data_IF_636550809532
#
_entry.id   IF_636550809532
#
_cell.length_a   1.000
_cell.length_b   1.000
_cell.length_c   1.000
_cell.angle_alpha   90.00
_cell.angle_beta   90.00
_cell.angle_gamma   90.00
#
_symmetry.space_group_name_H-M   'P 1'
#
loop_
_entity.id
_entity.type
_entity.pdbx_description
1 polymer ?
#
# COMPACT_ATOMS: atom_id res chain seq x y z
N UNK A 1 11.85 -28.56 18.51
CA UNK A 1 10.42 -27.76 19.47
C UNK A 1 11.19 -26.19 19.58
N UNK A 2 12.16 -26.08 18.61
CA UNK A 2 12.71 -24.49 18.87
C UNK A 2 11.43 -23.74 17.33
N UNK A 3 10.62 -24.14 17.05
CA UNK A 3 9.71 -23.09 15.47
C UNK A 3 8.69 -22.75 16.29
N UNK A 4 7.75 -23.05 17.69
CA UNK A 4 7.03 -22.57 17.72
C UNK A 4 7.08 -21.23 18.64
N UNK A 5 8.23 -20.96 19.14
CA UNK A 5 8.09 -19.59 19.92
C UNK A 5 8.22 -18.54 18.95
N UNK A 6 9.43 -18.35 17.80
CA UNK A 6 9.65 -17.97 16.99
C UNK A 6 7.99 -17.12 16.03
N UNK A 7 7.18 -17.94 15.99
CA UNK A 7 6.06 -17.54 15.32
C UNK A 7 5.21 -17.27 16.02
N UNK A 8 5.66 -17.46 17.59
CA UNK A 8 4.34 -16.41 18.21
C UNK A 8 4.81 -14.94 18.63
N UNK A 9 6.32 -14.79 18.50
CA UNK A 9 6.71 -13.41 18.75
C UNK A 9 6.17 -13.02 17.08
N UNK A 10 6.68 -13.11 16.00
CA UNK A 10 6.29 -12.21 15.46
C UNK A 10 4.54 -12.04 15.22
N UNK A 11 3.62 -12.84 15.31
CA UNK A 11 2.46 -12.50 15.55
C UNK A 11 1.95 -11.39 16.93
N UNK A 12 2.95 -11.13 17.58
CA UNK A 12 3.04 -10.38 18.56
C UNK A 12 3.40 -8.43 17.79
N UNK A 13 4.22 -9.13 16.96
CA UNK A 13 4.96 -7.87 16.17
C UNK A 13 3.73 -7.31 15.56
N UNK A 14 3.27 -8.12 14.56
CA UNK A 14 2.09 -7.66 13.50
C UNK A 14 0.83 -7.34 14.92
N UNK A 15 0.69 -7.82 15.33
CA UNK A 15 -0.55 -7.53 16.33
C UNK A 15 -0.30 -5.78 16.88
N UNK A 16 0.94 -5.55 17.67
CA UNK A 16 1.65 -4.43 18.23
C UNK A 16 1.62 -2.92 17.22
N UNK A 17 1.64 -3.36 15.94
CA UNK A 17 1.97 -2.72 14.76
C UNK A 17 0.60 -2.21 13.97
N UNK A 18 -0.39 -3.34 14.36
CA UNK A 18 -1.74 -2.88 13.66
C UNK A 18 -2.26 -2.30 15.15
N UNK A 19 -2.33 -2.09 15.87
CA UNK A 19 -2.56 -1.43 17.57
C UNK A 19 -2.08 -0.08 17.29
N UNK A 20 -0.85 0.13 16.68
CA UNK A 20 -0.58 1.58 16.39
C UNK A 20 -1.09 2.25 15.53
N UNK A 21 -1.26 1.35 14.27
CA UNK A 21 -1.63 1.85 12.98
C UNK A 21 -3.25 2.35 12.69
N UNK A 22 -3.73 1.65 14.07
CA UNK A 22 -5.11 2.45 14.54
C UNK A 22 -5.03 3.48 15.63
N UNK A 23 -4.20 3.58 16.55
CA UNK A 23 -4.00 4.39 17.55
C UNK A 23 -3.33 5.63 16.87
N UNK A 24 -2.57 5.50 16.23
CA UNK A 24 -2.10 6.74 15.08
C UNK A 24 -3.25 7.42 14.04
N UNK A 25 -4.05 6.12 13.66
CA UNK A 25 -5.59 6.82 12.58
C UNK A 25 -6.62 7.70 13.45
N UNK A 26 -6.76 7.08 15.16
CA UNK A 26 -7.52 8.01 15.94
C UNK A 26 -6.85 9.17 16.18
N UNK A 27 -5.38 9.40 16.72
CA UNK A 27 -4.52 10.78 16.99
C UNK A 27 -4.65 11.54 16.45
N UNK A 28 -4.75 11.52 14.87
CA UNK A 28 -4.30 11.92 13.80
C UNK A 28 -5.48 12.47 13.16
N UNK A 29 -6.76 11.82 13.73
CA UNK A 29 -8.16 12.32 13.17
C UNK A 29 -8.86 13.77 13.11
N UNK A 30 -9.12 14.23 11.79
CA UNK A 30 -10.23 15.10 12.36
C UNK A 30 -11.34 15.02 12.35
N UNK A 31 -11.90 15.31 13.91
CA UNK A 31 -12.89 14.57 13.89
C UNK A 31 -13.96 15.68 14.38
N UNK A 32 -13.54 16.88 13.42
CA UNK A 32 -14.77 18.59 12.76
C UNK A 32 -14.77 18.15 11.40
N UNK A 33 -14.68 17.27 11.00
CA UNK A 33 -15.03 17.02 9.66
C UNK A 33 -16.13 15.64 9.30
N UNK A 34 -17.10 15.60 8.06
CA UNK A 34 -17.97 14.84 8.06
C UNK A 34 -17.80 13.76 8.30
N UNK A 35 -16.58 13.30 7.68
CA UNK A 35 -16.22 11.78 7.69
C UNK A 35 -15.51 11.05 8.83
N UNK A 36 -15.50 9.69 9.19
CA UNK A 36 -15.31 8.96 10.19
C UNK A 36 -14.10 8.46 9.79
N UNK A 37 -13.16 7.78 10.97
CA UNK A 37 -12.56 6.55 10.15
C UNK A 37 -12.49 5.29 9.65
N UNK A 38 -12.31 4.79 8.74
CA UNK A 38 -12.69 3.61 8.33
C UNK A 38 -11.72 2.33 7.94
N UNK A 39 -11.98 1.32 8.42
CA UNK A 39 -11.24 0.37 8.62
C UNK A 39 -11.92 -1.03 7.25
N UNK A 40 -11.15 -1.38 6.55
CA UNK A 40 -11.56 -2.11 5.51
C UNK A 40 -10.68 -3.64 5.33
N UNK A 41 -11.28 -4.76 5.69
CA UNK A 41 -10.29 -5.71 5.49
C UNK A 41 -11.04 -6.44 4.01
N UNK A 42 -10.10 -6.32 3.23
CA UNK A 42 -10.60 -7.41 2.10
C UNK A 42 -9.49 -8.12 1.25
N UNK A 43 -9.95 -9.68 1.43
CA UNK A 43 -9.07 -10.46 1.54
C UNK A 43 -7.68 -9.93 2.38
N UNK A 44 -6.65 -10.31 1.75
CA UNK A 44 -5.64 -10.04 2.24
C UNK A 44 -4.56 -8.91 2.59
N UNK A 45 -5.44 -8.22 2.26
CA UNK A 45 -5.78 -6.02 2.50
C UNK A 45 -6.22 -5.38 3.68
N UNK A 46 -5.53 -4.79 4.28
CA UNK A 46 -6.49 -4.14 5.34
C UNK A 46 -5.85 -2.55 4.92
N UNK A 47 -7.34 -1.54 4.89
CA UNK A 47 -6.90 0.02 4.56
C UNK A 47 -7.80 0.29 6.14
N UNK A 48 -6.77 1.35 6.58
CA UNK A 48 -6.89 2.13 7.74
C UNK A 48 -7.51 3.23 7.02
N UNK A 49 -8.23 4.31 7.14
CA UNK A 49 -8.10 5.44 6.80
C UNK A 49 -8.95 6.77 7.87
N UNK A 50 -8.19 7.53 7.67
CA UNK A 50 -8.72 8.48 8.90
C UNK A 50 -8.53 9.79 8.12
N UNK A 51 -9.87 10.99 8.79
CA UNK A 51 -10.18 12.47 7.79
C UNK A 51 -9.01 13.10 8.51
N UNK A 52 -8.21 14.01 7.88
CA UNK A 52 -7.33 14.81 7.93
C UNK A 52 -6.03 14.74 6.98
N UNK A 53 -5.56 16.09 7.10
CA UNK A 53 -4.06 15.74 5.85
C UNK A 53 -2.64 15.80 7.19
N UNK A 54 -1.56 15.16 6.73
CA UNK A 54 -0.42 15.68 7.09
C UNK A 54 0.15 16.86 7.73
N UNK A 55 0.02 17.22 9.48
CA UNK A 55 0.75 18.82 9.44
C UNK A 55 2.04 18.61 9.74
N UNK A 56 3.04 17.47 9.26
CA UNK A 56 3.98 17.44 9.69
C UNK A 56 4.95 17.43 7.68
N UNK A 57 5.93 17.78 7.14
CA UNK A 57 6.82 17.34 5.91
C UNK A 57 6.41 15.59 5.94
N UNK A 58 6.53 15.25 4.25
CA UNK A 58 6.65 14.25 4.03
C UNK A 58 7.99 12.98 4.05
N UNK A 59 8.98 14.09 4.13
CA UNK A 59 10.56 13.61 4.74
C UNK A 59 10.13 13.16 6.27
N UNK A 60 9.87 14.30 6.97
CA UNK A 60 9.36 14.48 8.22
C UNK A 60 8.54 12.89 9.18
N UNK A 61 7.64 12.53 8.20
CA UNK A 61 6.85 11.64 8.19
C UNK A 61 7.24 10.35 8.20
N UNK A 62 8.20 9.67 7.06
CA UNK A 62 8.91 9.07 7.36
C UNK A 62 10.19 8.78 7.54
N UNK A 63 11.19 9.89 8.37
CA UNK A 63 11.93 9.38 8.77
C UNK A 63 11.37 9.15 10.50
N UNK A 64 10.31 9.44 10.57
CA UNK A 64 10.04 9.18 12.01
C UNK A 64 10.35 10.13 13.27
N UNK A 65 10.19 10.08 14.28
CA UNK A 65 11.04 10.61 15.40
C UNK A 65 10.18 12.50 15.47
N UNK A 66 9.21 13.04 14.70
CA UNK A 66 9.03 13.86 14.86
C UNK A 66 6.78 13.71 14.72
N UNK A 67 6.64 14.25 15.82
CA UNK A 67 4.79 14.05 15.54
C UNK A 67 3.85 15.30 15.92
N UNK A 68 3.09 15.76 15.38
CA UNK A 68 2.19 16.87 15.82
C UNK A 68 0.58 16.30 15.52
N UNK A 69 0.22 15.95 16.84
CA UNK A 69 -1.00 14.73 17.23
C UNK A 69 -2.01 15.77 17.09
N UNK A 70 -3.52 15.71 16.06
CA UNK A 70 -4.42 16.53 16.63
C UNK A 70 -5.41 16.38 17.57
N UNK A 71 -5.26 15.01 18.08
CA UNK A 71 -5.81 14.56 19.70
C UNK A 71 -4.82 14.39 20.50
N UNK A 72 -4.09 15.29 21.16
CA UNK A 72 -3.03 15.44 21.93
C UNK A 72 -3.68 13.87 23.42
N UNK A 73 -4.98 14.37 23.57
CA UNK A 73 -5.44 13.71 24.55
C UNK A 73 -5.40 12.13 24.49
N UNK A 74 -5.87 11.80 22.96
CA UNK A 74 -5.92 10.28 23.19
C UNK A 74 -4.65 9.75 22.85
N UNK A 75 -3.80 10.32 22.67
CA UNK A 75 -2.09 9.82 22.46
C UNK A 75 -2.17 9.90 23.92
N UNK A 76 -2.00 10.36 25.14
CA UNK A 76 -2.16 9.90 26.38
C UNK A 76 -2.74 8.85 26.71
N UNK A 77 -3.95 8.82 26.31
CA UNK A 77 -4.58 7.58 26.82
C UNK A 77 -4.12 6.71 26.04
N UNK A 78 -3.74 6.32 24.97
CA UNK A 78 -3.21 4.98 24.31
C UNK A 78 -1.82 5.09 25.20
N UNK A 79 -1.14 5.64 25.56
CA UNK A 79 0.26 5.82 26.67
C UNK A 79 -0.06 5.01 27.66
N UNK A 80 -1.33 4.83 28.22
CA UNK A 80 -1.28 4.19 29.54
C UNK A 80 -1.80 2.83 28.91
N UNK A 81 -2.21 2.38 28.23
CA UNK A 81 -1.92 1.45 27.28
C UNK A 81 -1.16 0.48 26.66
N UNK A 82 0.52 0.92 26.74
CA UNK A 82 1.07 1.00 25.94
C UNK A 82 1.14 0.88 24.71
N UNK A 83 0.07 1.79 24.19
CA UNK A 83 0.11 1.74 22.09
C UNK A 83 0.06 3.49 21.93
N UNK A 84 1.16 3.79 21.18
CA UNK A 84 1.54 5.01 20.61
C UNK A 84 2.39 5.87 21.86
N UNK A 85 3.59 4.39 22.44
CA UNK A 85 4.22 5.55 23.65
C UNK A 85 5.42 6.20 23.14
N UNK A 86 5.86 6.55 22.13
CA UNK A 86 7.21 7.02 21.56
C UNK A 86 6.21 8.15 20.39
N UNK A 87 5.81 9.24 20.31
CA UNK A 87 5.93 9.97 19.67
C UNK A 87 6.44 10.41 18.34
N UNK A 88 6.27 9.88 17.13
CA UNK A 88 7.24 9.45 15.76
C UNK A 88 7.54 8.31 15.51
N UNK A 89 7.61 7.55 16.40
CA UNK A 89 7.98 6.09 15.81
C UNK A 89 6.93 4.90 15.53
N UNK A 90 5.71 5.47 15.17
CA UNK A 90 4.92 4.48 14.74
C UNK A 90 4.78 4.29 13.08
N UNK A 91 5.22 5.15 12.48
CA UNK A 91 5.40 4.79 10.81
C UNK A 91 6.14 3.45 10.90
N UNK A 92 7.35 3.78 11.57
CA UNK A 92 8.76 3.40 11.62
C UNK A 92 8.27 1.68 11.85
N UNK A 93 7.66 1.54 13.08
CA UNK A 93 7.35 0.33 13.57
C UNK A 93 6.49 -0.51 12.89
N UNK A 94 5.54 0.19 12.26
CA UNK A 94 4.43 -0.58 11.12
C UNK A 94 5.30 -1.10 10.17
N UNK A 95 6.54 -0.19 9.80
CA UNK A 95 7.69 -0.46 8.39
C UNK A 95 8.30 -2.09 8.47
N UNK A 96 9.07 -1.81 9.86
CA UNK A 96 9.81 -2.89 10.28
C UNK A 96 8.87 -4.07 10.34
N UNK A 97 7.65 -4.13 11.01
CA UNK A 97 7.14 -4.85 11.77
C UNK A 97 6.61 -5.62 10.17
N UNK A 98 6.09 -5.12 9.03
CA UNK A 98 5.71 -6.14 7.55
C UNK A 98 7.41 -6.78 7.37
N UNK A 99 8.45 -5.55 7.16
CA UNK A 99 9.50 -6.07 6.75
C UNK A 99 9.89 -7.31 7.32
N UNK A 100 9.70 -7.31 8.78
CA UNK A 100 10.55 -8.72 9.19
C UNK A 100 9.78 -10.05 8.99
N UNK A 101 8.23 -9.48 8.65
CA UNK A 101 7.74 -10.54 8.09
C UNK A 101 7.53 -11.08 6.29
N UNK A 102 8.52 -10.45 5.78
CA UNK A 102 8.64 -10.25 4.57
C UNK A 102 7.96 -9.42 3.41
N UNK A 103 6.59 -9.26 4.22
CA UNK A 103 5.17 -9.15 3.45
C UNK A 103 5.73 -7.44 2.59
N UNK A 104 4.38 -7.20 1.58
CA UNK A 104 4.62 -6.10 0.66
C UNK A 104 4.71 -5.06 1.36
N UNK A 105 5.52 -4.19 1.60
CA UNK A 105 5.65 -2.62 2.78
C UNK A 105 4.61 -2.15 2.55
N UNK A 106 4.21 -1.63 3.63
CA UNK A 106 2.94 -0.48 3.99
C UNK A 106 2.73 0.77 3.09
N UNK A 107 1.70 1.06 2.45
CA UNK A 107 2.02 2.38 1.73
C UNK A 107 0.58 2.93 2.24
N UNK A 108 1.45 4.49 2.29
CA UNK A 108 0.41 5.42 2.40
C UNK A 108 0.16 6.28 1.56
N UNK A 109 -1.51 6.55 1.21
CA UNK A 109 -1.80 7.32 0.40
C UNK A 109 -2.11 8.50 1.23
N UNK A 110 -2.02 9.73 0.79
CA UNK A 110 -2.35 11.26 1.02
C UNK A 110 -3.34 11.93 0.39
N UNK A 111 -4.58 12.25 -0.06
CA UNK A 111 -5.21 12.74 -0.35
C UNK A 111 -5.71 14.37 -0.03
N UNK A 112 -4.96 15.35 -0.57
CA UNK A 112 -5.39 16.75 0.14
C UNK A 112 -6.85 17.22 -0.30
N UNK A 113 -7.13 16.04 -1.48
CA UNK A 113 -8.77 17.03 -2.16
C UNK A 113 -9.08 16.40 -0.92
N UNK A 114 -9.31 15.12 -1.10
CA UNK A 114 -10.13 14.35 0.14
C UNK A 114 -10.27 14.91 1.62
N UNK A 115 -9.30 15.53 1.58
CA UNK A 115 -8.67 15.83 3.14
C UNK A 115 -8.76 14.39 4.11
N UNK A 116 -7.74 13.59 3.75
CA UNK A 116 -7.42 12.27 4.25
C UNK A 116 -6.32 11.28 4.27
N UNK A 117 -5.84 10.60 4.82
CA UNK A 117 -4.71 9.82 4.81
C UNK A 117 -5.30 8.27 5.00
N UNK A 118 -4.76 7.06 3.97
CA UNK A 118 -5.32 6.00 3.83
C UNK A 118 -3.59 5.37 4.13
N UNK A 119 -3.85 4.35 5.21
CA UNK A 119 -2.81 3.25 4.82
C UNK A 119 -3.06 1.91 4.69
N UNK A 120 -2.32 1.45 3.67
CA UNK A 120 -2.57 0.08 2.96
C UNK A 120 -1.90 -0.96 3.48
N UNK A 121 -2.12 -2.32 3.85
CA UNK A 121 -1.32 -2.86 4.36
C UNK A 121 -2.03 -4.35 3.91
N UNK A 122 -0.93 -5.19 3.13
CA UNK A 122 -0.84 -6.68 2.59
C UNK A 122 -0.09 -7.35 3.96
N UNK A 123 -1.06 -8.72 4.08
CA UNK A 123 -1.14 -9.35 4.96
C UNK A 123 -0.44 -10.73 4.51
N UNK A 124 0.61 -10.98 4.30
CA UNK A 124 0.88 -12.76 3.97
C UNK A 124 1.03 -12.95 2.85
N UNK A 125 1.81 -11.61 2.13
CA UNK A 125 2.32 -11.44 0.31
C UNK A 125 4.05 -11.15 1.08
N UNK A 126 4.28 -12.43 0.35
CA UNK A 126 6.08 -12.08 0.51
C UNK A 126 6.82 -11.54 -0.19
N UNK A 127 7.40 -10.93 -0.44
CA UNK A 127 8.51 -10.06 -1.39
C UNK A 127 9.23 -10.79 -1.57
N UNK A 128 9.47 -10.41 -2.67
CA UNK A 128 11.28 -11.79 -3.55
C UNK A 128 12.34 -10.75 -3.12
N UNK A 129 13.28 -11.94 -1.92
CA UNK A 129 14.39 -11.46 -1.59
C UNK A 129 15.75 -12.48 -2.86
N UNK A 130 16.06 -11.05 -3.58
CA UNK A 130 17.27 -12.00 -4.86
C UNK A 130 18.00 -12.97 -3.18
N UNK A 131 18.69 -14.16 -4.12
CA UNK A 131 19.60 -14.83 -3.47
C UNK A 131 18.51 -16.13 -2.54
N UNK A 132 17.66 -16.19 -1.94
CA UNK A 132 16.73 -17.00 -0.95
C UNK A 132 16.30 -18.11 -2.09
N UNK A 133 17.22 -18.87 -2.79
CA UNK A 133 17.07 -19.95 -3.89
C UNK A 133 16.29 -21.27 -3.08
N UNK A 134 15.85 -21.04 -2.21
CA UNK A 134 14.87 -22.63 -1.16
C UNK A 134 13.67 -22.28 -0.80
N UNK A 135 12.70 -21.15 -0.97
CA UNK A 135 10.91 -20.83 -0.28
C UNK A 135 10.47 -20.73 -1.77
N UNK A 136 9.50 -21.29 -2.01
CA UNK A 136 8.24 -21.18 -2.89
C UNK A 136 7.90 -19.94 -2.72
N UNK A 137 8.90 -18.62 -3.07
CA UNK A 137 8.39 -17.18 -3.36
C UNK A 137 8.01 -17.15 -4.55
N UNK A 138 6.76 -16.87 -4.76
CA UNK A 138 5.60 -16.84 -5.98
C UNK A 138 6.70 -15.08 -6.16
N UNK A 139 6.86 -14.98 -7.51
CA UNK A 139 7.45 -13.51 -8.13
C UNK A 139 6.20 -12.82 -8.37
N UNK A 140 6.17 -11.33 -6.94
CA UNK A 140 4.99 -10.36 -7.97
C UNK A 140 6.10 -9.46 -8.49
N UNK A 141 5.71 -8.72 -9.21
CA UNK A 141 6.38 -7.96 -10.34
C UNK A 141 6.48 -6.67 -9.09
N UNK A 142 7.86 -6.33 -9.63
CA UNK A 142 7.96 -5.37 -8.75
C UNK A 142 7.00 -3.74 -8.68
N UNK A 143 6.84 -3.77 -7.99
CA UNK A 143 5.80 -2.50 -7.84
C UNK A 143 6.83 -0.97 -7.82
N UNK A 144 6.67 -0.59 -8.80
CA UNK A 144 7.28 1.42 -9.34
C UNK A 144 6.54 2.15 -7.95
N UNK A 145 7.30 1.89 -6.89
CA UNK A 145 6.47 3.41 -6.34
C UNK A 145 7.04 4.50 -6.61
N UNK A 146 6.58 4.98 -7.96
CA UNK A 146 6.69 6.42 -8.46
C UNK A 146 5.71 6.59 -9.16
N UNK A 147 4.43 7.61 -8.97
CA UNK A 147 3.38 8.49 -9.46
C UNK A 147 2.86 7.37 -10.51
N UNK A 148 2.34 6.11 -10.63
CA UNK A 148 1.48 5.56 -11.27
C UNK A 148 -0.09 6.68 -11.18
N UNK A 149 -0.25 6.53 -12.29
CA UNK A 149 -1.60 7.59 -12.06
C UNK A 149 -2.49 6.66 -12.26
N UNK A 150 -4.13 6.87 -11.80
CA UNK A 150 -5.17 6.32 -11.82
C UNK A 150 -5.65 5.37 -11.88
N UNK A 151 -5.06 5.06 -13.70
CA UNK A 151 -5.35 5.00 -14.65
C UNK A 151 -4.03 3.62 -14.98
N UNK A 152 -3.48 4.37 -14.93
CA UNK A 152 -1.85 3.15 -14.86
C UNK A 152 -2.27 1.89 -13.51
N UNK A 153 -2.84 2.86 -13.19
CA UNK A 153 -3.02 1.56 -11.68
C UNK A 153 -4.41 0.61 -11.37
N UNK A 154 -5.35 0.56 -12.38
CA UNK A 154 -6.47 0.21 -12.83
C UNK A 154 -6.16 -1.30 -14.16
N UNK A 155 -5.35 -0.56 -14.82
CA UNK A 155 -4.66 -1.23 -15.95
C UNK A 155 -3.91 -2.54 -15.22
N UNK A 156 -3.05 -2.06 -14.49
CA UNK A 156 -2.07 -2.95 -14.04
C UNK A 156 -3.04 -4.20 -13.00
N UNK A 157 -3.96 -3.79 -12.30
CA UNK A 157 -5.02 -4.29 -11.53
C UNK A 157 -5.54 -5.80 -12.09
N UNK A 158 -6.21 -5.08 -13.46
CA UNK A 158 -6.87 -5.88 -14.25
C UNK A 158 -5.67 -6.74 -14.57
N UNK A 159 -4.53 -6.27 -15.25
CA UNK A 159 -3.17 -7.66 -15.85
C UNK A 159 -3.21 -8.40 -14.80
N UNK A 160 -2.96 -7.82 -13.29
CA UNK A 160 -2.39 -8.58 -12.14
C UNK A 160 -3.80 -9.68 -12.18
N UNK A 161 -4.72 -9.34 -12.40
CA UNK A 161 -6.07 -10.56 -11.88
C UNK A 161 -6.49 -11.22 -13.16
N UNK A 162 -6.04 -11.03 -14.34
CA UNK A 162 -6.71 -11.22 -15.50
C UNK A 162 -5.35 -12.22 -16.55
N UNK A 163 -4.04 -11.78 -16.42
CA UNK A 163 -2.92 -11.83 -16.69
C UNK A 163 -2.66 -11.19 -18.46
N UNK A 164 -3.91 -10.96 -18.79
CA UNK A 164 -3.08 -10.03 -20.22
C UNK A 164 -4.57 -9.15 -20.55
N UNK A 165 -4.29 -8.19 -21.55
CA UNK A 165 -5.18 -7.51 -21.50
C UNK A 165 -5.67 -6.95 -23.40
N UNK A 166 -6.44 -6.73 -23.90
CA UNK A 166 -6.93 -5.71 -25.51
C UNK A 166 -6.66 -4.78 -25.33
N UNK A 167 -6.66 -3.83 -26.71
CA UNK A 167 -6.39 -2.52 -26.54
C UNK A 167 -8.00 -2.02 -26.46
N UNK A 168 -9.01 -2.58 -26.35
CA UNK A 168 -10.49 -2.89 -26.10
C UNK A 168 -10.43 -2.20 -24.92
N UNK A 169 -10.10 -3.23 -24.23
CA UNK A 169 -10.26 -3.17 -23.02
C UNK A 169 -9.86 -3.02 -22.04
N UNK A 170 -8.14 -2.73 -22.11
CA UNK A 170 -8.01 -1.16 -21.58
C UNK A 170 -8.19 -0.49 -21.75
N UNK A 171 -9.26 0.51 -23.00
CA UNK A 171 -9.53 1.72 -23.07
C UNK A 171 -11.09 1.57 -21.76
N UNK A 172 -11.63 0.69 -21.77
CA UNK A 172 -12.60 0.35 -21.03
C UNK A 172 -12.12 0.19 -19.25
N UNK A 173 -11.34 -0.37 -19.20
CA UNK A 173 -10.97 -0.33 -17.52
C UNK A 173 -10.00 0.64 -17.38
N UNK A 174 -9.16 1.74 -18.21
CA UNK A 174 -8.89 3.14 -18.12
C UNK A 174 -9.46 4.16 -17.90
N UNK A 175 -10.44 3.91 -18.17
CA UNK A 175 -11.87 4.75 -18.36
C UNK A 175 -11.33 6.28 -19.54
N UNK A 176 -10.88 5.51 -20.39
CA UNK A 176 -10.88 6.27 -21.70
C UNK A 176 -12.09 6.53 -22.78
N UNK A 177 -11.47 8.02 -23.27
CA UNK A 177 -13.14 8.09 -24.27
C UNK A 177 -12.72 7.26 -25.67
N UNK A 178 -11.03 7.22 -26.30
CA UNK A 178 -10.51 6.76 -27.44
C UNK A 178 -9.30 5.84 -26.84
N UNK A 179 -9.61 4.90 -28.05
CA UNK A 179 -8.35 3.99 -27.85
C UNK A 179 -6.81 5.27 -28.34
N UNK A 180 -6.61 5.84 -28.84
CA UNK A 180 -5.49 6.53 -29.12
C UNK A 180 -5.34 7.07 -27.52
N UNK A 181 -5.74 7.61 -26.53
CA UNK A 181 -5.53 7.87 -25.84
C UNK A 181 -4.50 6.59 -24.32
N UNK A 182 -5.77 5.63 -25.16
CA UNK A 182 -5.14 4.21 -23.74
C UNK A 182 -3.35 4.06 -24.61
N UNK A 183 -3.39 4.00 -26.18
CA UNK A 183 -2.28 3.21 -27.09
C UNK A 183 -1.12 4.30 -26.06
N UNK A 184 -1.08 5.60 -25.77
CA UNK A 184 -0.13 6.41 -25.28
C UNK A 184 0.31 6.23 -24.44
N UNK A 185 -0.38 5.31 -22.81
CA UNK A 185 -0.38 4.57 -21.64
C UNK A 185 0.28 3.70 -21.78
N UNK A 186 -0.06 2.64 -22.73
CA UNK A 186 0.24 1.50 -23.05
C UNK A 186 1.82 1.41 -23.66
N UNK A 187 2.12 2.56 -24.57
CA UNK A 187 3.31 2.55 -24.99
C UNK A 187 4.25 3.00 -24.31
N UNK A 188 3.94 4.12 -23.48
CA UNK A 188 4.67 4.46 -22.17
C UNK A 188 4.86 3.48 -21.05
N UNK A 189 4.00 2.59 -20.81
CA UNK A 189 4.13 1.45 -20.02
C UNK A 189 5.60 0.50 -20.46
N UNK A 190 5.29 -0.03 -21.92
CA UNK A 190 6.16 -0.36 -22.81
C UNK A 190 7.35 -0.32 -22.93
N UNK A 191 7.90 1.49 -22.70
CA UNK A 191 8.68 1.67 -22.59
C UNK A 191 9.76 1.70 -21.74
N UNK A 192 8.72 1.60 -20.49
CA UNK A 192 8.61 1.47 -19.22
C UNK A 192 9.38 -0.15 -18.62
N UNK A 193 9.00 -0.73 -19.37
CA UNK A 193 9.51 -2.22 -19.40
C UNK A 193 8.60 -2.86 -18.38
N UNK A 194 7.26 -2.54 -17.75
CA UNK A 194 6.01 -2.63 -17.12
C UNK A 194 5.45 -3.71 -17.89
N UNK A 195 4.84 -3.15 -19.39
CA UNK A 195 4.73 -4.12 -20.00
C UNK A 195 5.22 -4.49 -21.53
N UNK A 196 4.61 -5.58 -22.07
CA UNK A 196 5.17 -6.12 -23.06
C UNK A 196 3.92 -6.81 -24.19
N UNK A 197 4.27 -6.22 -25.47
CA UNK A 197 3.18 -6.95 -26.57
C UNK A 197 3.00 -7.99 -26.81
N UNK A 198 2.22 -9.03 -27.22
CA UNK A 198 2.14 -10.51 -27.52
C UNK A 198 1.00 -10.23 -28.75
N UNK A 199 1.01 -11.51 -29.19
CA UNK A 199 0.52 -11.40 -30.66
C UNK A 199 0.36 -10.15 -32.06
N UNK A 200 0.07 -10.08 -33.01
CA UNK A 200 -0.02 -9.75 -34.13
C UNK A 200 -1.68 -8.99 -34.88
N UNK A 201 -1.67 -8.09 -34.98
CA UNK A 201 -2.95 -7.12 -35.57
C UNK A 201 -4.17 -7.66 -34.84
N UNK A 202 -5.25 -8.00 -34.79
CA UNK A 202 -6.07 -8.22 -34.01
C UNK A 202 -6.19 -8.92 -32.78
N UNK A 203 -5.43 -9.71 -32.79
CA UNK A 203 -5.33 -10.82 -31.59
C UNK A 203 -4.17 -10.37 -31.03
N UNK A 204 -3.42 -9.07 -30.94
CA UNK A 204 -2.30 -8.03 -30.02
C UNK A 204 -3.61 -7.64 -28.16
N UNK A 205 -2.39 -8.70 -27.39
CA UNK A 205 -3.17 -8.39 -26.42
C UNK A 205 -1.34 -8.08 -25.44
N UNK A 206 -1.42 -7.47 -24.46
CA UNK A 206 -0.45 -6.49 -23.30
C UNK A 206 -0.34 -7.72 -22.27
N UNK A 207 0.41 -7.74 -21.81
CA UNK A 207 0.69 -8.82 -20.66
C UNK A 207 1.98 -7.96 -19.75
N UNK A 208 1.92 -8.40 -18.63
CA UNK A 208 2.91 -7.62 -17.77
C UNK A 208 4.30 -8.50 -18.22
N UNK A 209 5.35 -7.68 -18.05
CA UNK A 209 7.09 -8.12 -18.26
C UNK A 209 7.24 -8.85 -17.24
N UNK A 210 7.91 -10.05 -17.37
CA UNK A 210 8.48 -10.78 -16.40
C UNK A 210 9.78 -10.57 -16.52
#
# INVERSE_FOLDING_TARGET
QSRGLGDVYKRQDVHDALSEAVANALVHANYYGKRGIVIIKHGKQISISNPGTIRITKEEFYAGGNSDPRNPNLLKIFGFVNVGERAGSGVDKIMTAWEEQYWTKPRYEISIKAERITLYLEVGQVVYIPGAADLNVVREPEYYSGLVSDREQRLLDYLTQYGKISMGKATEVCGYKTKSATRKLIDKMIKNEILERTGSGPATVYILKR
#
